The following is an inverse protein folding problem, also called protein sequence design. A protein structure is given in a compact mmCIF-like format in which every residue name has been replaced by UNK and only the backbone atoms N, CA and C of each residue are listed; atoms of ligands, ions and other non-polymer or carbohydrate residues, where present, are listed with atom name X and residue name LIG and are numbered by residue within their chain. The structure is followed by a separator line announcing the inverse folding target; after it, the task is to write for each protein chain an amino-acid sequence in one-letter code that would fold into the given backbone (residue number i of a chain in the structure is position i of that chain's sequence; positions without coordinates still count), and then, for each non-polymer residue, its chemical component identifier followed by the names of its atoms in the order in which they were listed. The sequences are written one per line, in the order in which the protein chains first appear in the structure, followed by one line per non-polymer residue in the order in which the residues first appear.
data_IF_920275183300
#
_entry.id   IF_920275183300
#
_cell.length_a   1.000
_cell.length_b   1.000
_cell.length_c   1.000
_cell.angle_alpha   90.00
_cell.angle_beta   90.00
_cell.angle_gamma   90.00
#
_symmetry.space_group_name_H-M   'P 1'
#
loop_
_entity.id
_entity.type
_entity.pdbx_description
1 polymer ?
#
# COMPACT_ATOMS: atom_id res chain seq x y z
N UNK A 1 11.58 0.89 -12.44
CA UNK A 1 11.25 0.68 -11.07
C UNK A 1 11.35 2.25 -9.85
N UNK A 2 10.47 2.40 -9.64
CA UNK A 2 9.53 3.83 -8.90
C UNK A 2 9.70 3.19 -7.24
N UNK A 3 9.72 4.14 -6.86
CA UNK A 3 9.23 4.17 -4.81
C UNK A 3 8.41 4.99 -4.48
N UNK A 4 7.57 4.18 -3.61
CA UNK A 4 6.31 4.94 -3.07
C UNK A 4 6.72 4.39 -1.56
N UNK A 5 5.41 5.64 -0.98
CA UNK A 5 5.57 5.28 0.61
C UNK A 5 4.23 5.58 0.88
N UNK A 6 3.70 4.38 1.20
CA UNK A 6 2.12 3.86 1.60
C UNK A 6 1.77 4.09 3.10
N UNK A 7 1.05 4.63 3.57
CA UNK A 7 0.68 5.46 4.94
C UNK A 7 -0.13 4.40 5.26
N UNK A 8 0.12 3.79 6.59
CA UNK A 8 -1.05 3.16 7.88
C UNK A 8 -0.81 3.48 9.15
N UNK A 9 -1.89 3.51 9.63
CA UNK A 9 -1.79 3.68 11.48
C UNK A 9 -1.73 2.05 11.93
N UNK A 10 -0.78 1.95 12.28
CA UNK A 10 -0.12 0.60 12.98
C UNK A 10 -1.21 -0.29 14.37
N UNK A 11 -1.67 0.91 14.59
CA UNK A 11 -2.89 0.15 15.79
C UNK A 11 -4.53 -0.23 15.24
N UNK A 12 -4.53 0.02 13.68
CA UNK A 12 -5.64 -0.44 12.85
C UNK A 12 -5.21 -1.29 11.61
N UNK A 13 -3.93 -1.24 11.14
CA UNK A 13 -3.41 -2.21 9.86
C UNK A 13 -1.71 -1.98 10.04
N UNK A 14 -0.68 -2.71 10.67
CA UNK A 14 0.60 -2.75 10.85
C UNK A 14 1.06 -3.52 9.80
N UNK A 15 2.83 -3.58 10.10
CA UNK A 15 3.31 -4.39 9.54
C UNK A 15 3.39 -5.88 9.59
N UNK A 16 3.07 -5.91 11.23
CA UNK A 16 2.71 -7.40 11.11
C UNK A 16 1.64 -7.78 10.87
N UNK A 17 0.80 -7.07 11.11
CA UNK A 17 -0.63 -7.56 10.82
C UNK A 17 -0.20 -8.30 8.81
N UNK A 18 0.22 -7.01 8.42
CA UNK A 18 0.33 -7.67 7.11
C UNK A 18 1.23 -8.69 6.52
N UNK A 19 2.04 -9.04 7.48
CA UNK A 19 3.14 -10.24 7.80
C UNK A 19 2.59 -11.84 7.85
N UNK A 20 1.66 -11.23 8.59
CA UNK A 20 0.63 -12.80 9.10
C UNK A 20 -0.65 -12.71 7.98
N UNK A 21 -0.65 -12.08 7.12
CA UNK A 21 -1.39 -12.59 5.66
C UNK A 21 -1.12 -13.29 4.76
N UNK A 22 -2.33 -14.17 4.77
CA UNK A 22 -2.38 -15.25 3.36
C UNK A 22 -1.46 -14.45 2.71
N UNK A 23 0.13 -15.07 1.88
CA UNK A 23 0.82 -14.96 0.94
C UNK A 23 1.44 -13.32 1.48
N UNK A 24 1.21 -13.28 2.42
CA UNK A 24 1.86 -11.51 3.08
C UNK A 24 1.37 -10.31 2.43
N UNK A 25 0.16 -10.41 1.98
CA UNK A 25 -0.74 -9.44 0.65
C UNK A 25 -2.02 -9.35 1.32
N UNK A 26 -2.59 -8.06 0.87
CA UNK A 26 -3.47 -7.27 1.46
C UNK A 26 -3.89 -5.93 0.57
N UNK A 27 -5.13 -5.96 -0.16
CA UNK A 27 -5.82 -4.80 -1.12
C UNK A 27 -5.40 -3.64 -0.18
N UNK A 28 -4.97 -3.34 -1.16
CA UNK A 28 -4.99 -1.37 -0.22
C UNK A 28 -6.03 -0.81 -0.57
N UNK A 29 -7.24 -0.60 0.06
CA UNK A 29 -8.63 0.25 0.20
C UNK A 29 -8.30 1.22 0.88
N UNK A 30 -9.49 1.68 0.84
CA UNK A 30 -10.09 3.00 2.09
C UNK A 30 -9.06 4.26 1.55
N UNK A 31 -8.71 4.59 -0.05
CA UNK A 31 -8.12 5.57 -0.25
C UNK A 31 -9.37 6.45 -0.55
N UNK A 32 -9.34 8.02 -0.04
CA UNK A 32 -10.28 8.75 -0.28
C UNK A 32 -9.60 10.01 -0.12
N UNK A 33 -8.65 10.07 -0.35
CA UNK A 33 -7.76 11.22 -1.58
C UNK A 33 -7.42 11.03 -3.02
N UNK A 34 -7.93 12.30 -3.73
CA UNK A 34 -7.65 11.95 -5.24
C UNK A 34 -6.83 12.25 -6.10
N UNK A 35 -5.64 12.49 -5.38
CA UNK A 35 -4.29 12.63 -6.14
C UNK A 35 -3.61 10.87 -5.49
N UNK A 36 -3.54 10.58 -4.29
CA UNK A 36 -3.42 8.95 -4.10
C UNK A 36 -3.88 7.89 -4.97
N UNK A 37 -4.90 8.32 -5.29
CA UNK A 37 -6.11 7.26 -5.69
C UNK A 37 -5.20 7.44 -7.29
N UNK A 38 -5.02 8.87 -7.78
CA UNK A 38 -4.83 8.65 -9.29
C UNK A 38 -3.19 7.96 -9.34
N UNK A 39 -2.54 8.26 -8.23
CA UNK A 39 -0.86 7.44 -8.86
C UNK A 39 -1.12 6.28 -8.10
N UNK A 40 -2.29 5.38 -7.38
CA UNK A 40 -2.30 3.90 -7.86
C UNK A 40 -2.90 3.95 -8.95
N UNK A 41 -3.50 4.36 -9.74
CA UNK A 41 -4.26 4.34 -10.91
C UNK A 41 -3.31 4.56 -11.86
N UNK A 42 -2.55 5.08 -12.30
CA UNK A 42 -2.06 5.32 -13.25
C UNK A 42 -0.23 5.51 -13.22
N UNK A 43 -0.13 5.22 -12.24
CA UNK A 43 1.53 4.82 -12.33
C UNK A 43 1.97 4.20 -11.02
N UNK A 44 1.64 3.44 -9.95
CA UNK A 44 2.03 2.09 -9.19
C UNK A 44 1.79 1.18 -10.23
N UNK A 45 2.79 0.19 -10.83
CA UNK A 45 2.60 -0.74 -11.60
C UNK A 45 3.24 -2.02 -10.37
N UNK A 46 3.15 -3.37 -11.36
CA UNK A 46 3.35 -4.14 -10.82
C UNK A 46 5.44 -4.30 -10.22
N UNK A 47 5.99 -4.82 -9.31
CA UNK A 47 7.24 -4.62 -8.91
C UNK A 47 7.83 -3.50 -8.39
N UNK A 48 6.94 -2.37 -8.44
CA UNK A 48 7.48 -1.27 -8.02
C UNK A 48 7.76 -1.92 -6.21
N UNK A 49 8.55 -0.95 -5.61
CA UNK A 49 8.76 -0.98 -4.29
C UNK A 49 8.14 -0.26 -3.64
N UNK A 50 7.77 -0.40 -2.78
CA UNK A 50 7.07 0.36 -1.56
C UNK A 50 7.54 0.63 -0.09
N UNK A 51 7.23 1.46 0.63
CA UNK A 51 7.95 1.80 2.05
C UNK A 51 6.37 1.98 2.59
N UNK A 52 6.56 0.73 3.56
CA UNK A 52 5.24 0.64 4.50
C UNK A 52 5.61 1.26 6.13
#
# INVERSE_FOLDING_TARGET
MRYWLFKSEPDVFGIDHLAQRPDQTEPWDGVRNYQARNFLRDEVGVGDKVFF
#
